data_IF_701360233038
#
_entry.id   IF_701360233038
#
_cell.length_a   1.000
_cell.length_b   1.000
_cell.length_c   1.000
_cell.angle_alpha   90.00
_cell.angle_beta   90.00
_cell.angle_gamma   90.00
#
_symmetry.space_group_name_H-M   'P 1'
#
loop_
_entity.id
_entity.type
_entity.pdbx_description
1 polymer ?
#
# COMPACT_ATOMS: atom_id res chain seq x y z
N UNK A 1 -4.41 -11.29 8.36
CA UNK A 1 -5.82 -11.23 8.88
C UNK A 1 -6.28 -9.70 8.79
N UNK A 2 -7.30 -9.29 8.14
CA UNK A 2 -7.71 -8.19 8.22
C UNK A 2 -8.57 -8.09 9.52
N UNK A 3 -8.29 -7.23 10.17
CA UNK A 3 -8.75 -7.35 11.63
C UNK A 3 -9.89 -5.77 11.83
N UNK A 4 -11.08 -6.49 11.34
CA UNK A 4 -12.56 -5.54 11.11
C UNK A 4 -12.55 -5.04 12.52
N UNK A 5 -13.16 -3.49 13.00
CA UNK A 5 -13.12 -2.62 13.91
C UNK A 5 -14.46 -2.99 14.61
N UNK A 6 -14.81 -4.47 15.46
CA UNK A 6 -15.63 -4.99 16.49
C UNK A 6 -15.74 -4.07 17.55
N UNK A 7 -17.14 -4.35 18.07
CA UNK A 7 -17.31 -3.87 19.68
C UNK A 7 -16.45 -4.46 20.70
N UNK A 8 -16.02 -5.45 20.76
CA UNK A 8 -14.89 -5.73 21.80
C UNK A 8 -13.91 -6.34 21.09
N UNK A 9 -12.80 -5.26 20.98
CA UNK A 9 -11.53 -5.91 19.81
C UNK A 9 -10.54 -6.77 20.74
N UNK A 10 -10.11 -6.45 21.78
CA UNK A 10 -9.59 -7.62 22.93
C UNK A 10 -10.12 -9.10 22.74
N UNK A 11 -11.27 -9.32 22.96
CA UNK A 11 -11.53 -10.55 23.39
C UNK A 11 -12.19 -11.17 21.76
N UNK A 12 -12.17 -10.36 21.20
CA UNK A 12 -12.18 -10.97 19.59
C UNK A 12 -10.67 -11.31 19.00
N UNK A 13 -9.76 -10.75 19.38
CA UNK A 13 -8.41 -11.01 18.65
C UNK A 13 -7.54 -11.81 19.46
N UNK A 14 -8.19 -11.77 21.05
CA UNK A 14 -7.76 -13.13 21.26
C UNK A 14 -7.85 -14.45 20.91
N UNK A 15 -9.44 -14.66 20.64
CA UNK A 15 -10.32 -15.49 20.18
C UNK A 15 -10.06 -16.15 18.92
N UNK A 16 -9.41 -14.56 18.18
CA UNK A 16 -8.64 -15.24 16.66
C UNK A 16 -7.14 -15.88 16.91
N UNK A 17 -6.49 -15.29 18.07
CA UNK A 17 -5.62 -15.87 18.12
C UNK A 17 -5.11 -16.92 18.97
N UNK A 18 -6.02 -17.71 19.55
CA UNK A 18 -6.30 -18.94 20.27
C UNK A 18 -6.42 -19.95 19.11
N UNK A 19 -7.39 -19.44 18.09
CA UNK A 19 -7.31 -19.99 16.69
C UNK A 19 -6.54 -20.73 15.63
N UNK A 20 -5.99 -19.19 15.53
CA UNK A 20 -4.89 -18.93 14.32
C UNK A 20 -4.14 -18.02 14.95
N UNK A 21 -2.68 -18.09 14.81
CA UNK A 21 -1.77 -17.18 15.04
C UNK A 21 -2.11 -15.75 14.47
N UNK A 22 -2.21 -14.55 14.89
CA UNK A 22 -1.53 -13.46 14.44
C UNK A 22 -0.75 -13.48 13.00
N UNK A 23 -1.19 -13.44 11.74
CA UNK A 23 -0.40 -13.44 10.51
C UNK A 23 0.05 -11.97 10.20
N UNK A 24 1.13 -11.78 10.47
CA UNK A 24 1.91 -10.52 10.06
C UNK A 24 1.85 -10.47 8.76
N UNK A 25 1.87 -8.92 7.96
CA UNK A 25 0.91 -7.40 9.13
C UNK A 25 0.00 -7.68 9.26
N UNK A 26 -0.45 -7.10 10.47
CA UNK A 26 -2.04 -6.69 11.03
C UNK A 26 -2.14 -5.54 10.41
N UNK A 27 -3.33 -5.95 9.08
CA UNK A 27 -4.13 -4.16 8.64
C UNK A 27 -5.17 -4.28 9.94
N UNK A 28 -5.02 -2.74 10.35
CA UNK A 28 -5.95 -2.02 11.07
C UNK A 28 -6.83 -1.08 10.24
N UNK A 29 -7.82 -1.27 9.39
CA UNK A 29 -8.62 -0.24 9.40
C UNK A 29 -9.19 1.03 10.12
N UNK A 30 -9.08 2.19 10.43
CA UNK A 30 -10.01 3.29 11.12
C UNK A 30 -10.12 4.18 9.82
N UNK A 31 -10.84 4.05 9.35
CA UNK A 31 -11.15 4.82 7.88
C UNK A 31 -12.47 5.79 8.30
N UNK A 32 -13.83 5.11 9.16
CA UNK A 32 -15.09 5.61 9.33
C UNK A 32 -15.19 6.54 10.43
N UNK A 33 -16.14 7.30 10.37
CA UNK A 33 -17.02 8.23 11.22
C UNK A 33 -17.69 7.49 12.15
N UNK A 34 -16.97 7.15 12.91
CA UNK A 34 -17.32 7.48 14.61
C UNK A 34 -16.24 7.63 15.64
N UNK A 35 -16.57 8.20 16.53
CA UNK A 35 -15.09 8.02 17.66
C UNK A 35 -15.44 6.67 18.35
N UNK A 36 -16.20 5.87 18.11
CA UNK A 36 -16.03 4.75 18.77
C UNK A 36 -15.12 3.77 17.78
N UNK A 37 -14.82 4.23 16.13
CA UNK A 37 -13.82 3.53 15.41
C UNK A 37 -12.59 3.78 15.44
N UNK A 38 -12.09 5.03 16.16
CA UNK A 38 -10.97 5.81 16.51
C UNK A 38 -10.45 4.91 17.55
N UNK A 39 -11.40 4.83 18.93
CA UNK A 39 -10.62 4.40 19.88
C UNK A 39 -10.56 2.59 19.73
N UNK A 40 -11.21 1.92 18.75
CA UNK A 40 -11.09 0.64 18.84
C UNK A 40 -9.97 0.21 17.21
N UNK A 41 -9.70 1.22 16.96
CA UNK A 41 -8.34 0.97 16.39
C UNK A 41 -7.31 1.01 16.67
N UNK A 42 -7.36 1.90 17.66
CA UNK A 42 -6.02 2.27 18.89
C UNK A 42 -6.32 1.21 19.71
N UNK A 43 -7.13 0.52 20.35
CA UNK A 43 -7.18 -0.92 20.63
C UNK A 43 -6.39 -1.81 20.02
N UNK A 44 -7.17 -2.19 18.88
CA UNK A 44 -6.22 -2.85 18.03
C UNK A 44 -4.82 -2.82 17.60
N UNK A 45 -4.21 -1.90 17.61
CA UNK A 45 -2.92 -1.18 17.98
C UNK A 45 -2.31 -1.91 19.27
N UNK A 46 -2.68 -1.42 19.91
CA UNK A 46 -2.16 -1.48 21.36
C UNK A 46 -2.30 -3.18 21.30
N UNK A 47 -3.51 -3.56 21.05
CA UNK A 47 -3.41 -5.26 21.17
C UNK A 47 -2.22 -5.83 20.14
N UNK A 48 -1.48 -5.30 19.21
CA UNK A 48 -1.09 -6.17 18.39
C UNK A 48 0.62 -5.88 18.88
N UNK A 49 0.73 -4.27 19.74
CA UNK A 49 1.95 -3.73 20.04
C UNK A 49 2.07 -4.62 21.24
N UNK A 50 1.03 -5.17 21.96
CA UNK A 50 1.45 -5.79 23.43
C UNK A 50 2.11 -7.24 22.96
N UNK A 51 1.05 -7.97 21.74
CA UNK A 51 1.50 -9.24 21.45
C UNK A 51 3.31 -9.34 20.31
N UNK A 52 3.50 -8.38 19.87
CA UNK A 52 4.82 -8.20 19.38
C UNK A 52 4.17 -8.47 17.92
N UNK A 53 3.10 -7.77 17.48
CA UNK A 53 3.16 -8.00 16.07
C UNK A 53 3.60 -6.83 15.36
N UNK A 54 3.76 -6.45 14.12
CA UNK A 54 3.84 -5.59 13.16
C UNK A 54 2.53 -5.01 12.07
N UNK A 55 2.25 -4.43 13.29
CA UNK A 55 0.34 -3.83 12.69
C UNK A 55 0.82 -2.31 11.62
N UNK A 56 -0.29 -2.52 11.06
CA UNK A 56 -0.66 -1.35 9.80
C UNK A 56 -1.59 -0.22 10.28
N UNK A 57 -1.59 0.70 10.44
CA UNK A 57 -2.68 1.31 11.00
C UNK A 57 -3.09 2.91 10.31
N UNK A 58 -3.85 2.48 9.57
CA UNK A 58 -4.79 3.05 8.21
C UNK A 58 -5.88 3.74 9.31
N UNK A 59 -5.37 5.56 8.48
CA UNK A 59 -6.40 6.37 9.17
C UNK A 59 -6.46 7.45 7.76
N UNK A 60 -7.78 7.92 7.82
CA UNK A 60 -8.18 9.11 6.81
C UNK A 60 -8.26 10.45 7.18
N UNK A 61 -7.88 11.33 6.30
CA UNK A 61 -7.65 12.80 6.79
C UNK A 61 -8.99 13.23 7.78
N UNK A 62 -9.99 12.59 8.00
CA UNK A 62 -10.51 13.02 9.03
C UNK A 62 -10.20 11.98 10.29
N UNK A 63 -9.48 11.67 10.20
CA UNK A 63 -9.32 10.74 12.12
C UNK A 63 -8.18 11.38 12.09
N UNK A 64 -8.09 10.69 13.53
CA UNK A 64 -7.11 11.54 14.70
C UNK A 64 -6.12 10.01 14.36
N UNK A 65 -4.96 10.32 14.34
CA UNK A 65 -3.20 9.97 14.63
C UNK A 65 -3.83 8.84 16.29
N UNK A 66 -3.00 7.78 16.13
CA UNK A 66 -3.63 7.12 17.34
C UNK A 66 -2.56 8.17 18.16
N UNK A 67 -2.26 7.76 20.15
CA UNK A 67 -1.82 8.86 20.76
C UNK A 67 -0.19 7.77 20.94
N UNK A 68 -0.11 6.75 21.10
CA UNK A 68 1.49 5.81 20.55
C UNK A 68 0.92 4.51 19.67
N UNK A 69 2.57 4.21 19.26
CA UNK A 69 2.54 3.60 18.45
C UNK A 69 3.78 2.69 19.14
N UNK A 70 3.89 1.13 19.00
CA UNK A 70 5.01 0.65 18.60
C UNK A 70 6.24 0.58 17.78
N UNK A 71 7.31 0.60 18.27
CA UNK A 71 8.67 0.61 17.36
C UNK A 71 8.52 -0.34 15.30
N UNK A 72 6.89 -1.23 15.78
CA UNK A 72 7.23 -2.22 14.65
C UNK A 72 6.06 -1.78 13.94
N UNK A 73 5.66 -0.27 14.77
CA UNK A 73 4.20 -0.35 13.96
C UNK A 73 4.22 0.96 12.48
N UNK A 74 3.48 0.84 11.59
CA UNK A 74 3.85 1.61 10.42
C UNK A 74 2.11 2.42 10.58
N UNK A 75 2.29 3.96 10.94
CA UNK A 75 0.88 4.24 10.61
C UNK A 75 0.78 4.82 9.26
N UNK A 76 -0.39 4.56 8.57
CA UNK A 76 -0.91 5.12 6.84
C UNK A 76 -1.39 6.33 7.10
N UNK A 77 -0.98 7.57 6.90
CA UNK A 77 -2.41 8.59 6.56
C UNK A 77 -3.16 8.92 4.66
N UNK A 78 -4.03 8.05 4.72
CA UNK A 78 -5.28 7.90 3.64
C UNK A 78 -5.72 9.72 3.34
N UNK A 79 -5.02 10.07 1.81
CA UNK A 79 -5.39 11.03 1.31
C UNK A 79 -6.95 11.41 1.09
N UNK A 80 -7.77 11.27 2.12
CA UNK A 80 -9.33 10.91 1.84
C UNK A 80 -9.79 11.70 3.01
N UNK A 81 -11.04 12.43 2.61
CA UNK A 81 -11.17 13.03 1.29
C UNK A 81 -10.03 14.31 1.43
N UNK A 82 -9.78 14.50 0.25
CA UNK A 82 -8.79 15.98 0.35
C UNK A 82 -9.24 17.20 0.75
N UNK A 83 -8.10 17.03 1.87
CA UNK A 83 -8.18 18.45 3.09
C UNK A 83 -6.63 19.24 3.43
N UNK A 84 -6.36 20.01 2.34
CA UNK A 84 -4.82 19.93 2.58
C UNK A 84 -4.28 20.72 3.77
N UNK A 85 -5.53 21.72 4.46
CA UNK A 85 -5.05 22.28 5.85
C UNK A 85 -4.75 20.75 6.58
N UNK A 86 -5.99 19.78 6.86
CA UNK A 86 -6.23 18.86 7.94
C UNK A 86 -4.89 17.95 7.88
N UNK A 87 -4.61 17.66 6.43
CA UNK A 87 -3.54 16.62 6.09
C UNK A 87 -2.15 17.23 6.16
N UNK A 88 -1.59 18.87 6.74
CA UNK A 88 -0.91 19.29 6.93
C UNK A 88 -1.15 18.96 9.02
N UNK A 89 -2.05 19.06 9.50
CA UNK A 89 -1.56 19.13 10.63
C UNK A 89 -1.54 17.70 11.05
N UNK A 90 -2.06 16.13 10.40
CA UNK A 90 -1.50 15.38 10.67
C UNK A 90 -0.08 14.84 10.18
N UNK A 91 0.32 15.48 9.38
CA UNK A 91 1.66 15.38 9.29
C UNK A 91 2.47 15.84 10.06
N UNK A 92 2.49 17.01 10.26
CA UNK A 92 3.29 18.10 11.64
C UNK A 92 3.23 16.72 12.74
N UNK A 93 2.10 16.52 13.23
CA UNK A 93 1.68 15.91 14.23
C UNK A 93 2.76 14.58 14.20
N UNK A 94 2.50 13.66 13.01
CA UNK A 94 3.46 12.49 12.96
C UNK A 94 4.88 12.36 13.00
N UNK A 95 5.14 13.68 12.87
CA UNK A 95 6.55 14.02 12.60
C UNK A 95 7.32 14.34 13.82
N UNK A 96 6.06 14.87 14.80
CA UNK A 96 6.42 15.55 16.01
C UNK A 96 6.23 14.81 17.23
N UNK A 97 5.35 13.05 16.78
CA UNK A 97 5.35 12.36 17.81
C UNK A 97 6.55 10.86 17.32
N UNK A 98 6.85 11.35 16.23
CA UNK A 98 8.22 10.44 15.25
C UNK A 98 7.71 9.37 15.23
N UNK A 99 6.46 9.11 14.40
CA UNK A 99 5.61 7.50 13.82
C UNK A 99 6.69 7.35 12.92
N UNK A 100 6.79 6.06 12.96
CA UNK A 100 6.99 5.40 11.53
C UNK A 100 5.76 5.60 10.57
N UNK A 101 5.89 6.48 9.66
CA UNK A 101 4.51 6.76 8.56
C UNK A 101 4.86 6.84 7.26
N UNK A 102 3.90 6.70 6.57
CA UNK A 102 3.79 7.33 5.18
C UNK A 102 2.49 7.34 4.78
N UNK A 103 2.37 7.86 3.18
CA UNK A 103 0.60 8.03 2.84
C UNK A 103 0.35 7.96 1.95
N UNK A 104 -1.06 6.88 1.80
CA UNK A 104 -1.63 6.12 1.16
C UNK A 104 -2.54 7.34 0.39
N UNK A 105 -2.32 7.45 -0.97
CA UNK A 105 -3.34 7.76 -1.80
C UNK A 105 -4.70 7.17 -3.09
N UNK A 106 -5.82 7.43 -2.52
CA UNK A 106 -6.69 6.95 -2.54
C UNK A 106 -6.83 7.28 -4.26
N UNK A 107 -6.73 6.37 -5.33
CA UNK A 107 -7.14 7.04 -6.98
C UNK A 107 -8.46 6.77 -6.90
N UNK A 108 -8.99 7.83 -6.95
CA UNK A 108 -10.52 8.38 -6.87
C UNK A 108 -10.75 9.46 -8.04
N UNK A 109 -11.05 8.82 -9.42
CA UNK A 109 -11.46 10.27 -10.22
C UNK A 109 -12.65 10.89 -9.95
N UNK A 110 -12.20 12.19 -10.67
CA UNK A 110 -11.44 12.87 -10.68
C UNK A 110 -10.92 13.40 -9.30
N UNK A 111 -10.74 12.95 -8.03
CA UNK A 111 -10.84 14.05 -6.74
C UNK A 111 -9.23 13.65 -6.47
N UNK A 112 -8.80 12.54 -6.65
CA UNK A 112 -7.52 12.17 -6.33
C UNK A 112 -6.57 12.14 -7.84
N UNK A 113 -6.85 12.15 -8.69
CA UNK A 113 -6.38 12.08 -10.10
C UNK A 113 -5.88 13.59 -10.40
N UNK A 114 -5.79 14.66 -9.97
CA UNK A 114 -5.24 15.76 -10.34
C UNK A 114 -3.80 15.97 -9.62
N UNK A 115 -3.06 16.32 -10.72
CA UNK A 115 -1.84 16.21 -10.61
C UNK A 115 -0.96 17.36 -10.16
N UNK A 116 -2.05 18.55 -9.46
CA UNK A 116 -1.14 19.60 -9.03
C UNK A 116 -1.31 18.95 -7.46
N UNK A 117 -2.57 18.25 -7.14
CA UNK A 117 -2.80 18.12 -5.40
C UNK A 117 -2.26 17.06 -5.32
N UNK A 118 -1.59 16.05 -6.63
CA UNK A 118 -0.56 14.95 -5.77
C UNK A 118 0.96 15.45 -5.85
N UNK A 119 1.25 16.38 -6.33
CA UNK A 119 2.69 17.06 -6.17
C UNK A 119 2.08 18.04 -4.59
N UNK A 120 1.46 18.66 -4.31
CA UNK A 120 1.39 19.30 -3.08
C UNK A 120 1.08 18.38 -1.91
N UNK A 121 0.84 17.28 -2.17
CA UNK A 121 0.86 16.03 -1.32
C UNK A 121 1.82 15.66 -0.54
N UNK A 122 2.68 15.39 -2.25
CA UNK A 122 3.91 14.54 -1.94
C UNK A 122 5.46 15.67 -1.56
N UNK A 123 5.13 16.85 -1.91
CA UNK A 123 6.14 18.02 -1.12
C UNK A 123 5.81 18.15 0.08
N UNK A 124 4.30 17.88 0.53
CA UNK A 124 4.15 18.41 2.12
C UNK A 124 4.66 17.14 3.30
N UNK A 125 4.04 15.94 2.03
CA UNK A 125 4.87 14.69 3.02
C UNK A 125 6.25 14.39 2.93
N UNK A 126 6.68 14.75 1.98
CA UNK A 126 8.20 14.69 2.25
C UNK A 126 8.76 15.86 3.28
N UNK A 127 8.41 16.79 3.08
CA UNK A 127 8.93 18.61 4.35
C UNK A 127 8.56 17.62 5.62
N UNK A 128 7.52 16.72 5.65
CA UNK A 128 7.03 16.08 7.42
C UNK A 128 7.60 14.92 7.38
N UNK A 129 8.63 14.24 6.68
CA UNK A 129 9.37 13.02 6.93
C UNK A 129 8.64 11.84 6.42
N UNK A 130 7.90 11.39 5.46
CA UNK A 130 7.30 10.47 5.03
C UNK A 130 8.28 9.65 4.88
N UNK A 131 8.06 8.43 5.25
CA UNK A 131 9.07 7.36 4.40
C UNK A 131 7.91 6.62 3.37
N UNK A 132 6.95 6.78 2.65
CA UNK A 132 6.47 6.12 1.47
C UNK A 132 5.22 7.51 1.44
N UNK A 133 4.71 7.06 -0.34
CA UNK A 133 3.49 7.51 -0.71
C UNK A 133 3.52 6.49 -1.98
N UNK A 134 2.12 6.28 -1.32
CA UNK A 134 1.74 4.41 -2.15
C UNK A 134 -0.10 4.96 -2.88
N UNK A 135 -0.09 4.36 -3.64
CA UNK A 135 -1.10 4.69 -4.26
C UNK A 135 -2.13 3.36 -3.84
N UNK A 136 -3.01 3.74 -4.26
CA UNK A 136 -4.35 2.74 -3.61
C UNK A 136 -5.54 3.26 -4.74
N UNK A 137 -5.73 2.36 -5.77
CA UNK A 137 -6.86 2.22 -6.70
C UNK A 137 -7.90 1.17 -5.90
N UNK A 138 -9.04 2.63 -6.07
CA UNK A 138 -10.58 2.43 -5.31
C UNK A 138 -11.57 2.48 -6.47
N UNK A 139 -12.18 0.73 -6.20
CA UNK A 139 -13.49 0.94 -6.95
C UNK A 139 -14.56 1.59 -6.33
N UNK A 140 -14.79 2.89 -6.73
CA UNK A 140 -16.00 3.82 -6.56
C UNK A 140 -17.39 3.24 -6.69
N UNK A 141 -18.49 2.65 -5.91
CA UNK A 141 -19.56 2.09 -6.07
C UNK A 141 -21.02 3.45 -6.82
N UNK A 142 -21.54 2.80 -7.57
CA UNK A 142 -22.36 3.55 -7.87
C UNK A 142 -23.01 4.94 -6.79
N UNK A 143 -23.30 4.97 -6.12
CA UNK A 143 -23.67 5.83 -4.75
C UNK A 143 -22.63 6.81 -4.53
N UNK A 144 -21.82 6.08 -3.92
CA UNK A 144 -20.34 6.80 -3.72
C UNK A 144 -20.21 7.85 -4.96
N UNK A 145 -20.39 7.62 -5.86
CA UNK A 145 -20.08 8.35 -7.63
C UNK A 145 -21.06 9.61 -7.45
N UNK A 146 -22.09 9.09 -7.05
CA UNK A 146 -23.93 9.94 -7.07
C UNK A 146 -22.88 10.98 -6.41
N UNK A 147 -22.39 10.40 -5.00
CA UNK A 147 -22.07 11.66 -3.52
C UNK A 147 -20.94 12.80 -4.31
N UNK A 148 -19.82 12.08 -5.24
CA UNK A 148 -18.82 12.84 -5.67
C UNK A 148 -19.66 13.67 -6.46
N UNK A 149 -20.02 13.44 -7.62
CA UNK A 149 -20.83 14.08 -8.85
C UNK A 149 -21.38 15.19 -8.68
N UNK A 150 -22.08 15.30 -7.36
CA UNK A 150 -22.86 16.22 -6.79
C UNK A 150 -21.97 17.40 -5.62
N UNK A 151 -21.09 16.74 -5.18
CA UNK A 151 -20.56 17.33 -4.33
C UNK A 151 -18.76 18.49 -4.80
N UNK A 152 -18.93 17.86 -6.29
CA UNK A 152 -17.91 18.50 -7.62
C UNK A 152 -18.39 19.13 -8.53
N UNK A 153 -20.16 19.32 -8.54
CA UNK A 153 -20.65 19.77 -9.14
C UNK A 153 -20.69 20.03 -10.56
N UNK A 154 -20.37 18.50 -10.88
CA UNK A 154 -19.89 17.82 -12.26
C UNK A 154 -21.09 17.73 -13.55
N UNK A 155 -22.46 18.44 -12.59
CA UNK A 155 -23.40 17.88 -13.65
C UNK A 155 -23.59 19.31 -14.78
N UNK A 156 -22.76 20.13 -14.53
CA UNK A 156 -22.16 21.61 -15.41
C UNK A 156 -21.35 20.87 -16.04
N UNK A 157 -20.41 19.64 -15.66
CA UNK A 157 -19.22 19.47 -16.74
C UNK A 157 -19.79 18.06 -17.30
N UNK A 158 -20.53 17.76 -18.06
CA UNK A 158 -21.15 16.42 -18.82
C UNK A 158 -19.68 15.89 -19.36
N UNK A 159 -19.00 16.37 -19.44
CA UNK A 159 -17.60 15.39 -19.96
C UNK A 159 -16.92 14.64 -18.51
N UNK A 160 -16.72 15.68 -17.64
CA UNK A 160 -15.92 15.08 -16.08
C UNK A 160 -17.42 13.99 -16.03
N UNK A 161 -18.03 13.86 -15.88
CA UNK A 161 -19.60 13.85 -15.41
C UNK A 161 -19.54 12.15 -15.68
N UNK A 162 -19.99 12.60 -17.79
CA UNK A 162 -20.12 10.92 -18.20
C UNK A 162 -18.89 10.02 -18.02
N UNK A 163 -17.60 10.83 -18.13
CA UNK A 163 -16.12 9.61 -17.53
C UNK A 163 -16.52 9.10 -16.32
N UNK A 164 -17.02 9.77 -15.39
CA UNK A 164 -17.03 8.83 -14.04
C UNK A 164 -18.08 7.70 -13.97
N UNK A 165 -19.07 7.83 -14.60
CA UNK A 165 -19.98 6.85 -14.48
C UNK A 165 -20.40 5.49 -15.74
N UNK A 166 -19.40 5.93 -17.00
CA UNK A 166 -19.39 5.30 -18.18
C UNK A 166 -17.91 4.90 -19.24
N UNK A 167 -16.96 5.96 -18.34
CA UNK A 167 -15.67 5.38 -19.09
C UNK A 167 -15.13 3.67 -18.39
N UNK A 168 -14.24 3.43 -18.73
CA UNK A 168 -12.92 2.25 -18.11
C UNK A 168 -12.27 3.18 -18.08
N UNK A 169 -12.05 3.38 -16.15
CA UNK A 169 -11.36 4.26 -15.53
C UNK A 169 -9.81 3.74 -15.08
N UNK A 170 -9.38 2.09 -15.39
CA UNK A 170 -8.27 1.44 -15.34
C UNK A 170 -7.34 2.38 -16.00
N UNK A 171 -7.31 2.92 -17.71
CA UNK A 171 -6.09 3.84 -17.63
C UNK A 171 -5.43 4.98 -16.80
N UNK A 172 -6.74 5.72 -16.43
CA UNK A 172 -7.28 6.70 -15.42
C UNK A 172 -5.67 5.95 -14.29
N UNK A 173 -6.25 4.79 -13.36
CA UNK A 173 -6.20 4.52 -11.66
C UNK A 173 -4.42 3.91 -12.60
N UNK A 174 -4.07 3.60 -13.47
CA UNK A 174 -2.24 2.69 -14.01
C UNK A 174 -1.93 4.15 -14.15
N UNK A 175 -2.36 5.26 -14.88
CA UNK A 175 -1.98 6.79 -15.21
C UNK A 175 -1.63 7.52 -13.35
N UNK A 176 -2.05 7.64 -13.08
CA UNK A 176 -2.10 8.09 -11.40
C UNK A 176 -1.05 7.55 -10.68
N UNK A 177 -1.27 5.72 -10.23
CA UNK A 177 -0.02 5.42 -10.12
C UNK A 177 1.44 5.27 -10.13
N UNK A 178 1.31 5.16 -11.49
CA UNK A 178 2.93 5.45 -12.15
C UNK A 178 3.15 7.30 -11.71
N UNK A 179 1.82 8.31 -12.05
CA UNK A 179 2.43 9.51 -11.57
C UNK A 179 3.05 9.64 -10.13
N UNK A 180 2.25 8.99 -9.24
CA UNK A 180 2.71 9.08 -7.62
C UNK A 180 3.90 8.44 -7.63
N UNK A 181 3.90 7.11 -7.92
CA UNK A 181 5.51 6.39 -8.04
C UNK A 181 6.64 7.68 -8.22
N UNK A 182 6.16 8.07 -9.72
CA UNK A 182 7.52 9.26 -10.38
C UNK A 182 7.41 10.21 -9.37
N UNK A 183 6.89 10.62 -8.77
CA UNK A 183 6.61 11.85 -7.25
C UNK A 183 7.57 11.21 -6.24
N UNK A 184 7.13 9.84 -5.69
CA UNK A 184 8.08 9.49 -4.91
C UNK A 184 9.09 9.14 -5.08
N UNK A 185 9.63 8.66 -6.36
CA UNK A 185 11.10 8.42 -6.52
C UNK A 185 11.69 10.07 -6.78
N UNK A 186 11.31 10.77 -7.04
CA UNK A 186 11.66 12.22 -7.47
C UNK A 186 11.98 12.88 -5.76
N UNK A 187 11.35 12.63 -5.25
CA UNK A 187 11.42 12.77 -3.23
C UNK A 187 12.09 12.30 -2.62
N UNK A 188 13.19 11.24 -3.15
CA UNK A 188 13.92 10.57 -2.46
C UNK A 188 13.09 8.96 -1.96
N UNK A 189 11.64 8.93 -1.62
CA UNK A 189 11.09 8.22 -0.73
C UNK A 189 10.34 6.50 -1.46
N UNK A 190 9.84 6.08 -0.90
CA UNK A 190 9.30 4.62 -1.50
C UNK A 190 8.01 4.67 -1.82
N UNK A 191 7.71 4.13 -3.01
CA UNK A 191 6.27 4.58 -3.68
C UNK A 191 5.53 3.43 -3.47
N UNK A 192 5.08 2.67 -2.24
CA UNK A 192 4.42 1.78 -1.78
C UNK A 192 4.62 1.45 0.23
N UNK A 193 3.59 1.19 0.08
CA UNK A 193 3.06 1.03 1.45
C UNK A 193 4.57 -0.40 1.85
N UNK A 194 5.54 -0.39 2.32
CA UNK A 194 6.60 -0.62 3.08
C UNK A 194 6.28 -1.01 4.60
N UNK A 195 5.22 -2.32 4.97
CA UNK A 195 5.12 -3.40 6.01
C UNK A 195 5.83 -3.09 7.08
N UNK A 196 5.92 -3.16 8.67
CA UNK A 196 6.79 -2.84 9.34
C UNK A 196 7.53 -3.93 9.07
N UNK A 197 9.19 -3.95 9.18
CA UNK A 197 10.32 -4.32 9.20
C UNK A 197 10.39 -5.11 7.72
N UNK A 198 10.69 -4.69 6.66
CA UNK A 198 11.37 -5.28 5.51
C UNK A 198 12.72 -6.03 5.58
N UNK A 199 13.40 -5.37 6.96
CA UNK A 199 14.39 -6.35 7.09
C UNK A 199 14.40 -7.71 7.49
N UNK A 200 13.34 -8.34 7.90
CA UNK A 200 13.09 -9.66 7.48
C UNK A 200 12.56 -9.93 6.19
N UNK A 201 13.54 -10.73 5.74
CA UNK A 201 12.99 -11.56 4.76
C UNK A 201 12.16 -12.57 4.45
N UNK A 202 10.90 -12.44 5.06
CA UNK A 202 9.81 -13.39 4.62
C UNK A 202 9.29 -14.08 3.85
N UNK A 203 8.48 -14.65 3.44
CA UNK A 203 7.81 -15.48 2.56
C UNK A 203 6.97 -14.03 1.81
N UNK A 204 6.22 -13.67 2.89
CA UNK A 204 5.01 -12.86 2.87
C UNK A 204 5.60 -11.54 1.88
N UNK A 205 6.85 -11.06 2.29
CA UNK A 205 7.69 -9.95 1.63
C UNK A 205 7.99 -10.69 0.42
N UNK A 206 8.76 -11.50 0.57
CA UNK A 206 9.49 -12.18 -1.26
C UNK A 206 7.71 -12.39 -2.36
N UNK A 207 6.61 -12.91 -1.90
CA UNK A 207 5.50 -12.47 -2.33
C UNK A 207 4.93 -11.29 -3.01
N UNK A 208 5.11 -10.41 -2.34
CA UNK A 208 4.23 -9.01 -2.50
C UNK A 208 5.45 -8.86 -3.27
N UNK A 209 6.96 -8.71 -3.14
CA UNK A 209 7.53 -8.39 -4.05
C UNK A 209 7.55 -9.08 -5.73
N UNK A 210 7.62 -9.96 -5.93
CA UNK A 210 7.21 -10.30 -6.85
C UNK A 210 5.83 -10.30 -7.60
N UNK A 211 4.93 -10.24 -6.96
CA UNK A 211 3.24 -9.87 -7.30
C UNK A 211 3.27 -8.63 -7.42
N UNK A 212 4.25 -7.53 -7.27
CA UNK A 212 3.98 -6.32 -7.47
C UNK A 212 4.77 -5.80 -9.28
N UNK A 213 6.15 -6.61 -8.29
CA UNK A 213 6.54 -6.79 -10.22
C UNK A 213 5.87 -7.34 -11.18
N UNK A 214 5.76 -8.39 -11.24
CA UNK A 214 4.39 -8.93 -12.28
C UNK A 214 3.17 -8.01 -12.64
N UNK A 215 2.53 -7.58 -11.78
CA UNK A 215 1.36 -6.43 -11.96
C UNK A 215 1.89 -5.29 -13.04
N UNK A 216 3.03 -4.47 -12.44
CA UNK A 216 3.65 -3.62 -12.84
C UNK A 216 4.26 -4.03 -14.82
N UNK A 217 4.53 -5.07 -14.50
CA UNK A 217 4.76 -5.53 -15.99
C UNK A 217 3.54 -5.77 -16.78
N UNK A 218 2.97 -6.69 -16.51
CA UNK A 218 1.29 -6.80 -16.81
C UNK A 218 0.62 -5.20 -17.40
N UNK A 219 0.11 -4.57 -16.33
CA UNK A 219 -0.26 -3.23 -16.37
C UNK A 219 0.89 -2.17 -17.58
N UNK A 220 1.80 -2.51 -17.33
CA UNK A 220 2.68 -2.19 -18.71
C UNK A 220 3.09 -2.97 -20.21
N UNK A 221 1.97 -3.99 -20.08
CA UNK A 221 2.09 -4.52 -21.71
C UNK A 221 3.23 -5.17 -22.05
N UNK A 222 4.23 -5.47 -20.89
CA UNK A 222 5.48 -5.70 -21.38
C UNK A 222 5.69 -7.10 -20.54
N UNK A 223 6.37 -8.05 -21.38
CA UNK A 223 6.75 -9.52 -21.29
C UNK A 223 5.61 -10.05 -20.32
N UNK A 224 4.22 -10.41 -21.01
CA UNK A 224 3.28 -10.98 -20.26
C UNK A 224 3.41 -12.36 -19.88
N UNK A 225 4.20 -13.15 -20.70
CA UNK A 225 4.61 -14.43 -20.31
C UNK A 225 5.38 -14.64 -19.07
N UNK A 226 6.84 -13.70 -19.28
CA UNK A 226 7.35 -13.55 -17.95
C UNK A 226 6.86 -13.30 -16.92
N UNK A 227 5.35 -12.11 -16.80
CA UNK A 227 4.87 -11.70 -15.93
C UNK A 227 3.75 -12.48 -14.83
N UNK A 228 3.31 -13.24 -16.14
CA UNK A 228 2.46 -14.57 -15.68
C UNK A 228 3.35 -15.76 -15.00
N UNK A 229 4.57 -15.81 -14.87
CA UNK A 229 5.06 -17.08 -14.17
C UNK A 229 5.55 -16.24 -13.14
N UNK A 230 6.37 -15.06 -13.04
CA UNK A 230 6.30 -14.18 -11.50
C UNK A 230 5.63 -14.60 -10.66
N UNK A 231 4.35 -13.80 -11.33
CA UNK A 231 2.82 -14.36 -10.49
C UNK A 231 2.58 -15.59 -9.75
N UNK A 232 2.66 -16.80 -10.68
CA UNK A 232 2.72 -17.70 -9.64
C UNK A 232 3.84 -18.42 -9.19
N UNK A 233 5.59 -17.71 -9.64
CA UNK A 233 6.09 -17.81 -8.57
C UNK A 233 5.87 -17.13 -7.24
N UNK A 234 5.26 -15.73 -6.85
CA UNK A 234 4.71 -14.94 -5.92
C UNK A 234 3.92 -16.17 -4.97
N UNK A 235 2.63 -16.74 -5.80
CA UNK A 235 1.56 -17.61 -5.24
C UNK A 235 2.25 -18.74 -4.62
N UNK A 236 3.41 -19.67 -5.10
CA UNK A 236 4.02 -20.76 -4.07
C UNK A 236 5.05 -20.14 -3.30
N UNK A 237 5.41 -19.10 -3.21
CA UNK A 237 6.40 -18.25 -2.21
C UNK A 237 5.40 -17.89 -0.92
N UNK A 238 4.11 -17.65 -1.09
CA UNK A 238 3.13 -17.28 0.14
C UNK A 238 2.93 -18.31 0.33
N UNK A 239 3.14 -19.58 -0.24
CA UNK A 239 2.53 -21.04 0.45
C UNK A 239 3.74 -21.68 1.12
N UNK A 240 5.26 -21.18 0.96
CA UNK A 240 6.08 -22.18 1.49
C UNK A 240 5.83 -22.13 3.28
N UNK A 241 5.70 -23.49 3.74
CA UNK A 241 5.94 -23.72 5.03
C UNK A 241 7.60 -23.44 5.76
N UNK A 242 8.38 -22.95 5.04
CA UNK A 242 9.50 -23.07 5.38
C UNK A 242 10.41 -21.64 5.28
N UNK A 243 11.08 -20.69 5.92
CA UNK A 243 11.24 -19.13 5.80
C UNK A 243 12.21 -19.24 4.31
N UNK A 244 11.65 -17.93 3.71
CA UNK A 244 12.47 -18.03 2.30
C UNK A 244 14.34 -18.08 2.72
N UNK A 245 14.80 -17.06 3.78
CA UNK A 245 15.82 -17.38 3.75
C UNK A 245 16.37 -18.40 4.27
N UNK A 246 15.82 -19.00 5.33
CA UNK A 246 16.51 -20.74 5.43
C UNK A 246 16.61 -21.68 3.85
N UNK A 247 15.26 -21.61 3.16
CA UNK A 247 15.53 -21.89 2.14
C UNK A 247 16.96 -21.82 1.25
N UNK A 248 16.96 -20.28 1.23
CA UNK A 248 18.28 -20.18 0.79
C UNK A 248 19.50 -20.23 1.03
N UNK A 249 19.87 -19.54 1.84
CA UNK A 249 20.66 -20.52 3.31
C UNK A 249 21.35 -21.56 2.87
N UNK A 250 20.46 -22.75 2.56
CA UNK A 250 20.16 -24.38 3.10
C UNK A 250 20.96 -24.93 2.11
N UNK A 251 20.12 -24.49 0.80
CA UNK A 251 19.87 -25.07 -0.67
C UNK A 251 19.90 -24.78 -1.50
N UNK A 252 19.85 -23.37 -1.54
CA UNK A 252 19.71 -22.41 -3.06
C UNK A 252 18.06 -22.42 -3.15
N UNK A 253 17.62 -21.02 -3.32
CA UNK A 253 15.93 -21.26 -4.38
C UNK A 253 15.80 -22.08 -5.10
N UNK A 254 16.80 -22.18 -6.12
CA UNK A 254 16.53 -23.45 -7.28
C UNK A 254 15.72 -24.56 -6.54
N UNK A 255 15.54 -24.75 -5.64
CA UNK A 255 14.74 -26.48 -5.18
C UNK A 255 13.48 -26.04 -5.25
N UNK A 256 13.10 -24.80 -5.11
CA UNK A 256 11.61 -24.90 -5.83
C UNK A 256 11.46 -24.67 -6.74
N UNK A 257 11.09 -25.82 -7.29
CA UNK A 257 10.88 -26.14 -8.56
C UNK A 257 9.93 -25.63 -9.31
N UNK A 258 9.05 -24.83 -8.70
CA UNK A 258 7.66 -24.43 -9.09
C UNK A 258 8.04 -22.61 -9.51
N UNK A 259 9.50 -22.29 -8.95
CA UNK A 259 9.71 -20.43 -9.03
C UNK A 259 10.35 -20.85 -10.65
N UNK A 260 9.66 -19.77 -11.34
CA UNK A 260 10.87 -19.50 -12.44
C UNK A 260 12.26 -19.17 -12.16
N UNK A 261 13.40 -19.12 -13.42
CA UNK A 261 14.20 -18.66 -13.30
C UNK A 261 14.80 -17.30 -12.35
N UNK A 262 14.03 -16.57 -13.30
CA UNK A 262 14.16 -15.20 -13.14
C UNK A 262 13.38 -14.37 -11.57
N UNK A 263 12.04 -15.34 -11.22
CA UNK A 263 11.86 -15.35 -9.70
C UNK A 263 13.00 -15.84 -9.18
N UNK A 264 13.64 -16.73 -8.97
CA UNK A 264 15.15 -17.47 -8.36
C UNK A 264 15.58 -16.33 -8.36
N UNK A 265 16.56 -16.15 -9.20
CA UNK A 265 17.40 -14.86 -9.29
C UNK A 265 17.18 -13.95 -8.77
N UNK A 266 16.03 -13.31 -8.92
CA UNK A 266 15.56 -11.45 -8.40
C UNK A 266 15.08 -11.95 -6.47
N UNK A 267 14.58 -13.11 -6.26
CA UNK A 267 14.62 -13.30 -4.86
C UNK A 267 15.98 -13.67 -4.00
N UNK A 268 16.50 -14.24 -4.69
CA UNK A 268 18.29 -14.62 -4.41
C UNK A 268 18.68 -12.87 -3.78
N UNK A 269 18.76 -12.42 -4.81
CA UNK A 269 19.34 -10.88 -4.57
C UNK A 269 19.06 -10.08 -3.45
N UNK A 270 17.74 -10.47 -3.52
CA UNK A 270 16.62 -9.62 -2.28
C UNK A 270 17.20 -10.15 -1.10
N UNK A 271 17.60 -11.00 -0.70
CA UNK A 271 17.61 -12.09 0.45
C UNK A 271 18.67 -12.16 0.66
N UNK A 272 19.64 -11.40 -0.45
CA UNK A 272 20.91 -11.35 -0.36
C UNK A 272 21.06 -9.83 0.12
N UNK A 273 20.84 -8.71 -0.23
CA UNK A 273 21.24 -7.46 -0.32
C UNK A 273 20.37 -6.54 0.18
N UNK A 274 18.92 -7.16 0.75
CA UNK A 274 17.69 -6.41 0.51
C UNK A 274 17.10 -5.76 -0.82
N UNK A 275 17.64 -5.80 -2.07
CA UNK A 275 17.70 -5.11 -3.05
C UNK A 275 17.44 -6.46 -4.11
N UNK A 276 16.74 -6.27 -5.57
CA UNK A 276 16.48 -7.13 -6.55
C UNK A 276 17.62 -5.55 -8.11
N UNK A 277 17.99 -6.21 -8.43
CA UNK A 277 18.24 -5.28 -9.85
C UNK A 277 16.68 -5.78 -11.17
N UNK A 278 16.97 -6.73 -11.19
CA UNK A 278 15.48 -7.21 -11.51
C UNK A 278 14.02 -6.08 -11.17
N UNK A 279 13.66 -6.44 -10.10
CA UNK A 279 12.65 -5.45 -9.51
C UNK A 279 12.68 -4.16 -9.71
N UNK A 280 13.65 -3.36 -9.67
CA UNK A 280 14.58 -2.38 -9.53
C UNK A 280 14.63 -1.79 -10.66
N UNK A 281 14.93 -2.21 -12.04
CA UNK A 281 14.64 -2.60 -13.09
C UNK A 281 13.04 -1.89 -13.92
N UNK A 282 11.93 -3.39 -13.46
CA UNK A 282 10.94 -2.74 -13.50
C UNK A 282 10.50 -2.14 -12.68
N UNK A 283 10.71 -1.41 -11.94
CA UNK A 283 10.18 -0.36 -10.93
C UNK A 283 10.64 1.14 -11.65
N UNK A 284 12.47 1.19 -12.17
CA UNK A 284 12.36 2.18 -12.97
C UNK A 284 11.36 2.47 -13.98
N UNK A 285 11.28 1.39 -14.84
CA UNK A 285 10.17 1.88 -16.22
C UNK A 285 8.93 1.91 -15.88
N UNK A 286 8.54 1.49 -14.76
CA UNK A 286 7.09 1.74 -14.49
C UNK A 286 6.84 3.44 -13.80
N UNK A 287 8.01 4.14 -13.51
CA UNK A 287 8.05 5.65 -12.79
C UNK A 287 8.70 6.05 -14.31
N UNK A 288 9.50 5.77 -15.70
CA UNK A 288 9.49 6.65 -16.48
C UNK A 288 9.03 6.46 -17.65
N UNK A 289 8.08 5.13 -17.77
CA UNK A 289 6.78 5.92 -18.96
C UNK A 289 5.50 6.26 -18.63
N UNK A 290 6.54 7.61 -19.12
CA UNK A 290 4.71 8.62 -19.54
C UNK A 290 4.25 8.56 -20.61
N UNK A 291 3.93 7.46 -21.27
CA UNK A 291 3.65 7.26 -22.54
C UNK A 291 3.45 6.31 -22.80
N UNK A 292 1.68 6.44 -23.10
CA UNK A 292 0.63 5.34 -24.01
C UNK A 292 -0.89 5.59 -23.98
N UNK A 293 -1.14 6.99 -24.12
CA UNK A 293 -2.13 7.10 -24.70
C UNK A 293 -3.38 7.62 -23.52
N UNK A 294 -2.91 9.09 -23.19
CA UNK A 294 -4.38 9.81 -23.83
C UNK A 294 -3.97 10.85 -24.40
#
# INVERSE_FOLDING_TARGET
IEVGVCENVPEKLERAMERHPLIEPALIEASEFAEAIFRRGEEALRFCCQNDCAPIHLISTRGALPEAACDRAIVVISTWPLDFPQLQELFDSARQRNFRWGVAIPVIFPVTTNLEALRDIADAARAAGARFIAALPIEVDAGARGAIARSLALNDDPETYDLLFHADLEPIHVATERHIAALAAEIGIADFITPPLFEQRSNWNAALLLTLTATRMIAMKHDVETASRIARSARTVAQLDKPIERIASAARLTIIGSLDPISVEALTEWVESGHSTFVDHVNKQWRLRRDAGM
#
